data_IF_325346867046
#
_entry.id   IF_325346867046
#
_cell.length_a   1.000
_cell.length_b   1.000
_cell.length_c   1.000
_cell.angle_alpha   90.00
_cell.angle_beta   90.00
_cell.angle_gamma   90.00
#
_symmetry.space_group_name_H-M   'P 1'
#
loop_
_entity.id
_entity.type
_entity.pdbx_description
1 polymer ?
#
# COMPACT_ATOMS: atom_id res chain seq x y z
N UNK A 1 -10.05 -18.51 1.88
CA UNK A 1 -8.92 -19.60 1.80
C UNK A 1 -9.94 -21.16 2.25
N UNK A 2 -9.28 -21.78 1.40
CA UNK A 2 -9.71 -23.29 2.07
C UNK A 2 -9.27 -23.56 3.22
N UNK A 3 -8.68 -22.95 4.09
CA UNK A 3 -8.00 -22.97 5.33
C UNK A 3 -7.82 -21.32 5.99
N UNK A 4 -9.09 -21.35 6.63
CA UNK A 4 -8.90 -19.81 7.27
C UNK A 4 -8.20 -19.61 8.40
N UNK A 5 -6.79 -20.34 8.94
CA UNK A 5 -5.88 -19.62 9.39
C UNK A 5 -4.33 -19.51 8.60
N UNK A 6 -4.56 -19.87 7.32
CA UNK A 6 -3.37 -19.50 6.33
C UNK A 6 -3.23 -17.99 6.27
N UNK A 7 -1.94 -17.83 6.47
CA UNK A 7 -1.52 -16.61 5.33
C UNK A 7 -2.58 -16.31 4.13
N UNK A 8 -2.21 -15.37 3.48
CA UNK A 8 -2.85 -14.69 2.12
C UNK A 8 -1.89 -14.15 1.70
N UNK A 9 -1.43 -14.46 0.44
CA UNK A 9 0.04 -13.69 -0.56
C UNK A 9 -0.82 -12.87 -1.39
N UNK A 10 -0.29 -11.26 -1.37
CA UNK A 10 -0.58 -10.61 -2.17
C UNK A 10 0.75 -9.83 -3.09
N UNK A 11 0.87 -10.19 -3.94
CA UNK A 11 2.11 -9.67 -4.84
C UNK A 11 1.62 -8.80 -5.55
N UNK A 12 2.40 -7.80 -5.61
CA UNK A 12 2.10 -6.23 -5.85
C UNK A 12 2.99 -5.83 -6.90
N UNK A 13 2.54 -5.43 -8.03
CA UNK A 13 3.21 -4.72 -9.13
C UNK A 13 2.17 -3.82 -10.23
N UNK A 14 1.99 -2.86 -9.39
CA UNK A 14 0.67 -1.81 -9.73
C UNK A 14 1.57 -0.45 -9.65
N UNK A 15 0.34 0.62 -10.69
CA UNK A 15 0.81 1.76 -10.65
C UNK A 15 -0.19 2.66 -9.63
N UNK A 16 -0.84 2.14 -8.95
CA UNK A 16 -1.95 2.53 -8.50
C UNK A 16 -3.16 2.30 -9.01
N UNK A 17 -4.02 3.60 -8.96
CA UNK A 17 -5.60 3.64 -9.66
C UNK A 17 -6.29 4.38 -8.85
N UNK A 18 -8.12 3.59 -9.14
CA UNK A 18 -8.74 4.36 -8.29
C UNK A 18 -9.14 4.07 -6.45
N UNK A 19 -8.78 4.97 -5.88
CA UNK A 19 -8.72 5.05 -4.38
C UNK A 19 -9.65 4.11 -3.85
N UNK A 20 -10.91 4.27 -4.47
CA UNK A 20 -12.13 3.53 -4.30
C UNK A 20 -11.91 2.25 -4.22
N UNK A 21 -11.83 1.63 -5.24
CA UNK A 21 -11.40 0.16 -5.42
C UNK A 21 -9.89 0.07 -4.94
N UNK A 22 -8.63 0.51 -4.53
CA UNK A 22 -8.03 0.38 -3.79
C UNK A 22 -8.65 0.32 -1.90
N UNK A 23 -9.42 1.08 -1.92
CA UNK A 23 -9.75 0.65 -0.49
C UNK A 23 -10.61 -0.01 -0.07
N UNK A 24 -11.48 -0.57 -1.26
CA UNK A 24 -12.02 -1.80 -0.96
C UNK A 24 -11.45 -3.17 -1.01
N UNK A 25 -9.82 -2.95 -1.53
CA UNK A 25 -9.01 -4.59 -1.59
C UNK A 25 -8.47 -4.51 -0.04
N UNK A 26 -8.02 -2.97 0.76
CA UNK A 26 -7.51 -2.59 2.05
C UNK A 26 -8.95 -3.18 2.96
N UNK A 27 -9.47 -2.73 2.60
CA UNK A 27 -10.90 -3.24 3.73
C UNK A 27 -10.84 -5.04 3.66
N UNK A 28 -10.97 -5.26 2.53
CA UNK A 28 -10.75 -6.85 2.30
C UNK A 28 -9.51 -7.71 3.46
N UNK A 29 -8.52 -6.68 3.06
CA UNK A 29 -7.59 -7.14 4.07
C UNK A 29 -7.70 -6.85 5.52
N UNK A 30 -8.21 -6.17 6.03
CA UNK A 30 -8.45 -6.21 7.28
C UNK A 30 -9.86 -6.77 7.86
N UNK A 31 -10.57 -7.29 6.48
CA UNK A 31 -12.06 -7.97 6.99
C UNK A 31 -11.57 -9.32 7.31
N UNK A 32 -10.69 -10.47 6.92
CA UNK A 32 -10.63 -11.31 6.65
C UNK A 32 -9.59 -11.56 8.18
N UNK A 33 -10.33 -12.98 8.76
CA UNK A 33 -8.92 -12.94 10.02
C UNK A 33 -7.85 -13.93 9.28
N UNK A 34 -7.77 -14.00 8.36
CA UNK A 34 -5.82 -14.10 7.85
C UNK A 34 -5.20 -13.18 7.97
N UNK A 35 -3.71 -13.77 8.27
CA UNK A 35 -2.45 -12.57 7.71
C UNK A 35 -2.41 -12.80 7.03
N UNK A 36 -2.66 -10.99 6.19
CA UNK A 36 -1.97 -10.44 4.95
C UNK A 36 -0.28 -10.49 4.26
N UNK A 37 0.11 -11.90 4.02
CA UNK A 37 1.70 -11.07 3.14
C UNK A 37 1.37 -9.97 1.75
N UNK A 38 2.43 -8.96 2.04
CA UNK A 38 2.37 -8.49 1.03
C UNK A 38 3.69 -8.38 0.68
N UNK A 39 3.73 -8.24 -0.96
CA UNK A 39 4.77 -8.69 -1.91
C UNK A 39 5.03 -7.88 -2.66
N UNK A 40 5.96 -6.82 -2.31
CA UNK A 40 6.38 -5.53 -3.93
C UNK A 40 7.00 -6.36 -4.51
N UNK A 41 6.83 -5.92 -6.03
CA UNK A 41 7.68 -6.79 -7.36
C UNK A 41 7.16 -5.65 -8.33
N UNK A 42 8.39 -5.49 -9.19
CA UNK A 42 8.52 -4.02 -9.52
C UNK A 42 7.89 -2.77 -9.59
N UNK A 43 6.83 -2.40 -9.30
CA UNK A 43 6.39 -1.24 -8.35
C UNK A 43 5.72 -1.61 -7.92
N UNK A 44 5.00 -0.64 -6.86
CA UNK A 44 4.03 -0.02 -6.13
C UNK A 44 3.92 1.39 -5.47
N UNK A 45 3.00 2.10 -6.80
CA UNK A 45 2.85 3.37 -6.76
C UNK A 45 1.40 3.71 -6.12
N UNK A 46 1.20 4.81 -5.76
CA UNK A 46 0.21 5.17 -4.77
C UNK A 46 -0.61 4.54 -4.30
N UNK A 47 -2.16 3.83 -4.53
CA UNK A 47 -2.87 3.06 -4.07
C UNK A 47 -1.66 1.64 -3.86
N UNK A 48 -1.38 0.97 -4.45
CA UNK A 48 -0.01 0.43 -4.64
C UNK A 48 0.95 0.15 -3.49
N UNK A 49 1.57 1.37 -3.69
CA UNK A 49 2.04 1.42 -2.38
C UNK A 49 1.11 1.69 -0.64
N UNK A 50 0.02 1.83 -0.61
CA UNK A 50 -1.15 1.58 0.22
C UNK A 50 -1.46 0.66 0.77
N UNK A 51 -1.48 -0.18 -0.34
CA UNK A 51 -1.60 -1.87 0.01
C UNK A 51 -0.51 -2.77 0.14
N UNK A 52 0.70 -2.27 -0.47
CA UNK A 52 1.70 -3.05 -0.05
C UNK A 52 1.75 -2.54 1.38
N UNK A 53 2.23 -1.36 1.79
CA UNK A 53 2.30 -1.10 3.05
C UNK A 53 0.97 -1.78 4.17
N UNK A 54 -0.34 -1.99 3.90
CA UNK A 54 -1.10 -2.22 4.64
C UNK A 54 -1.03 -3.77 5.29
N UNK A 55 -0.49 -4.94 4.46
CA UNK A 55 -0.23 -6.16 4.70
C UNK A 55 0.35 -6.10 6.34
N UNK A 56 0.16 -6.92 6.85
CA UNK A 56 0.02 -7.83 8.55
C UNK A 56 1.82 -7.44 8.67
N UNK A 57 2.24 -6.63 9.72
CA UNK A 57 3.44 -6.31 10.40
C UNK A 57 4.17 -7.28 10.10
N UNK A 58 5.35 -7.14 10.02
CA UNK A 58 6.32 -8.27 10.15
C UNK A 58 6.16 -9.00 8.66
N UNK A 59 5.33 -9.23 7.86
CA UNK A 59 5.10 -10.01 6.95
C UNK A 59 4.76 -8.87 5.58
N UNK A 60 5.44 -8.19 5.57
CA UNK A 60 5.49 -7.02 4.49
C UNK A 60 7.25 -7.29 4.01
N UNK A 61 6.90 -7.52 2.57
CA UNK A 61 8.24 -7.96 1.86
C UNK A 61 8.61 -6.88 0.55
N UNK A 62 9.72 -6.58 -0.41
CA UNK A 62 9.68 -6.28 -1.38
C UNK A 62 11.04 -6.64 -1.67
N UNK A 63 10.84 -6.76 -3.39
CA UNK A 63 12.39 -6.97 -4.02
C UNK A 63 13.28 -6.42 -4.24
N UNK A 64 14.64 -6.29 -4.65
CA UNK A 64 15.82 -5.44 -4.11
C UNK A 64 15.28 -4.37 -5.29
N UNK A 65 14.99 -4.49 -6.47
CA UNK A 65 15.03 -4.17 -7.72
C UNK A 65 13.89 -3.01 -7.74
N UNK A 66 12.71 -3.35 -7.00
CA UNK A 66 11.43 -2.93 -6.92
C UNK A 66 11.02 -1.24 -6.36
N UNK A 67 10.36 -0.83 -6.70
CA UNK A 67 10.23 1.24 -6.29
C UNK A 67 9.00 0.98 -5.64
N UNK A 68 9.21 2.09 -5.02
CA UNK A 68 7.99 2.56 -4.07
C UNK A 68 7.37 4.43 -4.44
N UNK A 69 5.93 4.38 -4.51
CA UNK A 69 5.59 5.87 -5.22
C UNK A 69 5.01 6.00 -3.86
N UNK A 70 5.17 7.21 -3.28
CA UNK A 70 4.04 7.97 -2.46
C UNK A 70 3.94 9.54 -3.00
N UNK A 71 2.91 9.62 -2.85
CA UNK A 71 1.82 10.61 -3.65
C UNK A 71 0.41 11.06 -3.28
N UNK A 72 0.15 12.37 -3.30
CA UNK A 72 -1.20 12.59 -2.64
C UNK A 72 -2.20 12.19 -3.64
N UNK A 73 -3.45 11.82 -3.71
CA UNK A 73 -4.22 11.70 -4.37
C UNK A 73 -4.57 12.78 -5.46
N UNK A 74 -5.02 12.41 -6.84
CA UNK A 74 -5.13 13.12 -7.70
C UNK A 74 -6.63 12.93 -8.09
N UNK A 75 -7.21 14.06 -9.32
CA UNK A 75 -8.86 14.33 -9.21
C UNK A 75 -8.90 15.04 -10.27
N UNK A 76 -9.66 15.07 -11.17
CA UNK A 76 -9.86 16.06 -12.37
C UNK A 76 -11.52 16.22 -12.27
N UNK A 77 -12.25 17.79 -11.34
CA UNK A 77 -13.38 18.08 -11.19
C UNK A 77 -14.47 19.32 -11.96
N UNK A 78 -15.05 19.25 -12.52
CA UNK A 78 -15.89 20.15 -13.46
C UNK A 78 -17.44 20.44 -12.83
N UNK A 79 -17.99 21.16 -12.71
CA UNK A 79 -19.53 21.29 -12.91
C UNK A 79 -19.57 22.91 -12.30
N UNK A 80 -20.89 22.83 -11.45
CA UNK A 80 -20.83 24.42 -11.16
C UNK A 80 -19.90 24.55 -9.77
N UNK A 81 -20.06 25.52 -9.07
CA UNK A 81 -18.94 26.28 -7.64
C UNK A 81 -19.91 25.29 -6.42
N UNK A 82 -20.54 24.89 -6.91
CA UNK A 82 -21.52 23.66 -5.60
C UNK A 82 -20.82 22.55 -5.60
N UNK A 83 -21.01 21.91 -7.02
CA UNK A 83 -20.25 20.56 -7.14
C UNK A 83 -18.75 20.33 -7.00
N UNK A 84 -18.31 21.48 -7.79
CA UNK A 84 -16.21 21.86 -7.55
C UNK A 84 -16.26 21.78 -5.96
N UNK A 85 -17.01 22.64 -5.02
CA UNK A 85 -16.60 22.65 -3.75
C UNK A 85 -17.41 20.85 -2.96
N UNK A 86 -17.74 21.01 -3.69
CA UNK A 86 -17.96 18.89 -2.97
C UNK A 86 -17.27 18.03 -2.99
N UNK A 87 -16.85 17.84 -4.44
CA UNK A 87 -15.77 17.28 -4.87
C UNK A 87 -13.97 17.69 -4.24
N UNK A 88 -13.88 18.44 -4.11
CA UNK A 88 -12.66 19.12 -3.33
C UNK A 88 -12.81 18.49 -1.94
N UNK A 89 -14.02 18.78 -1.11
CA UNK A 89 -13.90 18.44 -0.27
C UNK A 89 -13.48 17.04 0.06
N UNK A 90 -14.26 15.68 -0.97
CA UNK A 90 -14.15 14.82 -0.64
C UNK A 90 -13.14 14.37 -1.24
N UNK A 91 -11.79 14.82 -1.80
CA UNK A 91 -10.43 14.57 -2.79
C UNK A 91 -9.76 14.75 -0.96
N UNK A 92 -10.23 15.70 -0.13
CA UNK A 92 -8.79 16.13 1.09
C UNK A 92 -9.87 14.94 2.02
N UNK A 93 -10.58 14.97 2.14
CA UNK A 93 -10.84 13.82 3.26
C UNK A 93 -10.21 12.77 2.71
N UNK A 94 -10.45 11.89 1.59
CA UNK A 94 -9.48 11.20 1.17
C UNK A 94 -7.88 10.57 1.35
N UNK A 95 -7.53 11.81 1.26
CA UNK A 95 -6.12 12.39 1.24
C UNK A 95 -5.97 12.72 2.97
N UNK A 96 -6.64 12.92 3.56
CA UNK A 96 -6.29 12.75 5.01
C UNK A 96 -6.40 11.79 5.49
N UNK A 97 -7.63 10.31 5.10
CA UNK A 97 -7.91 8.74 5.00
C UNK A 97 -6.82 7.94 4.88
N UNK A 98 -6.06 7.99 3.92
CA UNK A 98 -4.94 7.75 2.93
C UNK A 98 -3.44 7.91 3.85
N UNK A 99 -3.28 9.12 4.59
CA UNK A 99 -2.16 9.36 5.63
C UNK A 99 -2.32 8.92 6.72
N UNK A 100 -3.45 8.53 7.03
CA UNK A 100 -3.93 7.70 8.34
C UNK A 100 -3.11 6.82 8.57
N UNK A 101 -4.01 5.64 7.53
CA UNK A 101 -3.29 4.67 7.60
C UNK A 101 -1.90 4.43 7.12
N UNK A 102 -1.44 4.98 6.11
CA UNK A 102 0.13 5.02 5.57
C UNK A 102 1.30 5.29 6.92
N UNK A 103 0.60 6.38 7.59
CA UNK A 103 1.14 6.60 9.38
C UNK A 103 0.97 5.38 10.04
N UNK A 104 0.17 5.10 10.75
CA UNK A 104 -0.28 3.82 11.61
C UNK A 104 0.46 2.95 11.17
N UNK A 105 0.84 2.27 9.87
CA UNK A 105 1.54 1.16 9.29
C UNK A 105 3.16 1.54 9.01
N UNK A 106 3.14 2.89 8.93
CA UNK A 106 4.98 3.01 8.69
C UNK A 106 5.81 3.49 10.27
N UNK A 107 4.92 3.77 10.92
CA UNK A 107 5.34 4.89 12.36
C UNK A 107 5.83 6.13 12.53
N UNK A 108 5.29 6.72 11.40
CA UNK A 108 5.29 8.48 10.88
C UNK A 108 4.45 9.17 11.20
N UNK A 109 4.28 10.24 11.17
CA UNK A 109 3.12 11.56 11.61
C UNK A 109 2.38 11.41 9.95
N UNK A 110 0.72 11.97 10.55
CA UNK A 110 -0.11 12.04 9.37
C UNK A 110 0.79 13.30 8.18
N UNK A 111 1.69 14.72 9.18
CA UNK A 111 1.82 15.62 8.92
C UNK A 111 2.98 15.05 7.96
N UNK A 112 3.88 14.45 8.50
CA UNK A 112 5.19 13.68 8.02
C UNK A 112 4.69 12.83 6.49
N UNK A 113 3.92 12.29 6.92
CA UNK A 113 3.48 11.33 5.40
C UNK A 113 2.69 12.40 3.94
N UNK A 114 2.24 13.35 4.90
CA UNK A 114 1.44 14.28 3.59
C UNK A 114 2.55 15.42 2.95
N UNK A 115 3.90 15.45 3.89
CA UNK A 115 4.77 16.28 3.18
C UNK A 115 5.17 15.84 2.25
N UNK A 116 5.79 14.40 2.57
CA UNK A 116 6.85 13.64 2.07
C UNK A 116 5.76 12.86 0.63
N UNK A 117 4.71 13.17 0.52
CA UNK A 117 3.93 12.39 -0.73
C UNK A 117 2.99 13.82 -1.56
N UNK A 118 3.53 15.49 -0.76
CA UNK A 118 2.74 16.58 -1.41
C UNK A 118 3.43 16.21 -2.97
N UNK A 119 4.58 15.87 -3.92
CA UNK A 119 4.62 15.69 -4.60
C UNK A 119 5.33 14.19 -5.11
N UNK A 120 5.47 13.73 -6.26
CA UNK A 120 6.08 12.55 -6.43
C UNK A 120 7.12 12.07 -6.10
N UNK A 121 7.23 11.80 -4.62
CA UNK A 121 8.71 10.80 -3.89
C UNK A 121 8.43 9.30 -4.26
N UNK A 122 9.69 8.85 -4.85
CA UNK A 122 9.99 7.38 -5.35
C UNK A 122 11.01 7.27 -4.40
N UNK A 123 11.16 5.93 -3.88
CA UNK A 123 11.95 5.43 -2.65
C UNK A 123 12.37 3.87 -3.66
N UNK A 124 13.62 3.60 -3.22
CA UNK A 124 14.14 2.25 -3.36
C UNK A 124 13.66 1.20 -2.71
N UNK A 125 14.27 -0.07 -2.60
CA UNK A 125 13.31 -0.82 -1.75
C UNK A 125 14.34 -0.82 -0.29
N UNK A 126 15.37 -0.63 -0.10
CA UNK A 126 16.13 0.22 1.07
C UNK A 126 15.48 1.06 1.85
N UNK A 127 14.86 2.47 0.39
CA UNK A 127 14.37 3.80 1.59
C UNK A 127 12.57 3.32 1.51
N UNK A 128 12.34 2.51 1.37
CA UNK A 128 11.04 1.62 1.32
C UNK A 128 11.03 1.03 3.16
N UNK A 129 12.03 0.16 3.35
CA UNK A 129 12.30 -0.57 4.59
C UNK A 129 12.50 0.40 5.34
N UNK A 130 13.48 1.37 5.37
CA UNK A 130 13.83 2.47 6.32
C UNK A 130 12.64 3.42 6.44
N UNK A 131 11.73 3.75 5.59
CA UNK A 131 10.62 4.16 5.58
C UNK A 131 9.75 3.74 6.97
N UNK A 132 9.36 2.53 6.22
CA UNK A 132 8.76 1.64 7.24
C UNK A 132 7.66 1.30 6.02
N UNK A 133 7.55 0.97 4.85
CA UNK A 133 6.52 0.56 3.80
C UNK A 133 6.46 -0.75 3.83
N UNK A 134 7.77 -1.08 4.34
CA UNK A 134 7.95 -2.90 4.30
C UNK A 134 8.53 -3.33 5.04
N UNK A 135 8.96 -4.38 5.93
CA UNK A 135 9.65 -5.05 6.59
C UNK A 135 10.73 -5.49 6.24
N UNK A 136 10.82 -6.21 5.00
CA UNK A 136 12.02 -6.97 4.92
C UNK A 136 12.04 -7.00 3.44
N UNK A 137 13.41 -6.88 2.80
CA UNK A 137 13.81 -7.18 1.29
C UNK A 137 13.95 -8.35 1.19
N UNK A 138 13.07 -9.17 -0.21
CA UNK A 138 13.88 -10.87 -0.41
C UNK A 138 13.80 -10.88 -1.58
N UNK A 139 14.81 -11.24 -2.26
CA UNK A 139 15.26 -11.74 -3.62
C UNK A 139 14.81 -12.85 -4.45
N UNK A 140 14.41 -13.72 -3.22
CA UNK A 140 13.59 -15.60 -3.75
C UNK A 140 12.11 -15.42 -3.36
N UNK A 141 11.22 -16.04 -3.63
CA UNK A 141 10.21 -16.35 -3.04
C UNK A 141 10.30 -17.21 -1.85
N UNK A 142 11.06 -17.88 -1.69
CA UNK A 142 11.78 -19.28 -0.80
C UNK A 142 12.18 -18.48 0.59
N UNK A 143 11.91 -17.14 0.16
CA UNK A 143 12.40 -16.27 1.36
C UNK A 143 11.75 -15.67 2.19
N UNK A 144 10.25 -15.71 1.78
CA UNK A 144 9.42 -15.53 2.76
C UNK A 144 8.40 -16.39 3.49
N UNK A 145 8.02 -15.72 4.55
CA UNK A 145 7.81 -16.65 5.51
C UNK A 145 6.86 -17.38 4.89
N UNK A 146 6.61 -18.83 5.51
CA UNK A 146 5.17 -19.96 5.02
C UNK A 146 5.80 -20.27 3.64
N UNK A 147 6.55 -20.26 2.86
CA UNK A 147 7.06 -20.81 1.97
C UNK A 147 6.73 -19.93 0.67
N UNK A 148 7.07 -19.15 -0.10
CA UNK A 148 6.20 -18.76 -1.27
C UNK A 148 5.81 -19.67 -2.37
N UNK A 149 6.09 -20.70 -2.16
CA UNK A 149 6.12 -21.64 -3.08
C UNK A 149 5.17 -22.78 -2.98
N UNK A 150 4.21 -23.13 -3.68
CA UNK A 150 3.76 -24.62 -3.18
C UNK A 150 4.16 -25.45 -2.86
N UNK A 151 4.48 -25.60 -1.46
CA UNK A 151 4.82 -27.23 -1.03
C UNK A 151 3.99 -28.76 -1.80
N UNK A 152 4.39 -28.75 -2.71
CA UNK A 152 3.83 -29.74 -3.22
C UNK A 152 4.16 -29.96 -4.83
N UNK A 153 5.82 -30.48 -4.54
CA UNK A 153 6.14 -31.50 -5.55
C UNK A 153 7.52 -31.82 -6.26
#
# INVERSE_FOLDING_TARGET
>A
AEDPEKDIYLYINSPGGSITAGMAIYDTMQFVPNDIVTVGIGMAASMGQLLLTAGTKGKRYITPNARVLLHQPHGGFGGTSSDIQTQAQLIVDMKHRLAEITAAQTGKTVEQVNADGDRDRWFTAEEALAYGFVDHIRASATDIVGGGGTSGK
#
